data_IF_635553353018
#
_entry.id   IF_635553353018
#
_cell.length_a   1.000
_cell.length_b   1.000
_cell.length_c   1.000
_cell.angle_alpha   90.00
_cell.angle_beta   90.00
_cell.angle_gamma   90.00
#
_symmetry.space_group_name_H-M   'P 1'
#
loop_
_entity.id
_entity.type
_entity.pdbx_description
1 polymer ?
#
# COMPACT_ATOMS: atom_id res chain seq x y z
N UNK A 1 -20.27 -8.69 4.38
CA UNK A 1 -19.36 -7.73 4.49
C UNK A 1 -20.01 -7.09 3.06
N UNK A 2 -19.99 -5.69 2.62
CA UNK A 2 -19.43 -5.03 1.54
C UNK A 2 -18.09 -5.03 0.87
N UNK A 3 -18.59 -5.15 -0.66
CA UNK A 3 -17.40 -5.64 -1.40
C UNK A 3 -16.52 -4.27 -1.01
N UNK A 4 -16.87 -3.04 -1.64
CA UNK A 4 -16.10 -2.30 -0.63
C UNK A 4 -15.25 -2.34 0.51
N UNK A 5 -15.64 -2.46 1.71
CA UNK A 5 -15.10 -2.57 2.62
C UNK A 5 -14.01 -3.99 2.60
N UNK A 6 -14.02 -4.83 2.48
CA UNK A 6 -13.11 -6.01 2.18
C UNK A 6 -11.84 -5.91 1.38
N UNK A 7 -11.77 -4.65 0.35
CA UNK A 7 -10.90 -4.03 -0.61
C UNK A 7 -10.04 -3.27 0.27
N UNK A 8 -11.28 -1.86 1.25
CA UNK A 8 -10.37 -1.24 1.96
C UNK A 8 -9.52 -1.67 3.30
N UNK A 9 -9.98 -2.99 3.62
CA UNK A 9 -9.31 -3.91 4.55
C UNK A 9 -7.98 -4.60 4.45
N UNK A 10 -7.98 -5.19 2.63
CA UNK A 10 -6.55 -5.91 2.36
C UNK A 10 -6.06 -4.84 2.07
N UNK A 11 -6.31 -3.52 1.94
CA UNK A 11 -5.36 -2.00 1.56
C UNK A 11 -4.59 -1.57 2.83
N UNK A 12 -5.40 -1.53 3.47
CA UNK A 12 -5.01 -1.24 5.21
C UNK A 12 -3.68 -2.45 6.12
N UNK A 13 -3.98 -3.61 5.63
CA UNK A 13 -3.53 -4.46 6.08
C UNK A 13 -2.11 -4.89 5.17
N UNK A 14 -1.98 -4.52 3.99
CA UNK A 14 -0.43 -4.45 2.78
C UNK A 14 -0.08 -2.98 3.46
N UNK A 15 -0.30 -2.19 3.89
CA UNK A 15 -0.01 -0.61 4.18
C UNK A 15 0.88 -1.11 5.69
N UNK A 16 0.11 -1.57 6.81
CA UNK A 16 0.83 -1.98 7.68
C UNK A 16 2.04 -2.93 7.28
N UNK A 17 1.62 -3.83 7.04
CA UNK A 17 3.03 -4.82 6.20
C UNK A 17 3.91 -3.77 5.71
N UNK A 18 4.03 -3.14 4.87
CA UNK A 18 4.58 -2.64 3.81
C UNK A 18 5.37 -1.50 5.01
N UNK A 19 4.84 -0.50 5.54
CA UNK A 19 5.42 -0.03 6.71
C UNK A 19 6.31 -0.78 7.72
N UNK A 20 6.08 -1.81 8.23
CA UNK A 20 6.55 -2.60 9.37
C UNK A 20 8.25 -2.99 8.53
N UNK A 21 8.08 -3.55 7.30
CA UNK A 21 8.82 -3.82 6.40
C UNK A 21 9.79 -2.91 6.39
N UNK A 22 9.61 -1.28 6.04
CA UNK A 22 10.43 -0.49 5.51
C UNK A 22 11.02 0.22 6.57
N UNK A 23 9.97 0.06 7.63
CA UNK A 23 10.97 0.81 8.92
C UNK A 23 12.09 -0.07 9.40
N UNK A 24 11.70 -1.30 9.15
CA UNK A 24 12.74 -2.51 9.97
C UNK A 24 13.98 -2.01 8.86
N UNK A 25 13.90 -2.55 7.67
CA UNK A 25 15.22 -2.10 6.53
C UNK A 25 15.83 -1.35 6.67
N UNK A 26 14.81 0.64 7.11
CA UNK A 26 15.73 1.91 7.50
C UNK A 26 16.13 1.68 8.76
N UNK A 27 15.62 1.07 9.86
CA UNK A 27 16.37 1.09 10.97
C UNK A 27 17.60 0.28 11.20
N UNK A 28 18.17 -0.78 10.04
CA UNK A 28 19.24 -1.49 9.87
C UNK A 28 19.77 -0.75 8.75
N UNK A 29 19.74 0.01 7.76
CA UNK A 29 20.61 0.72 7.30
C UNK A 29 20.78 2.09 7.71
N UNK A 30 20.43 2.54 8.88
CA UNK A 30 20.26 4.12 9.05
C UNK A 30 20.36 3.83 10.57
N UNK A 31 21.26 3.45 11.15
CA UNK A 31 21.52 3.64 13.07
C UNK A 31 21.76 4.96 13.58
N UNK A 32 21.58 5.94 13.02
CA UNK A 32 21.81 7.29 12.92
C UNK A 32 21.17 8.26 12.91
N UNK A 33 20.36 7.61 12.22
CA UNK A 33 18.95 8.36 11.98
C UNK A 33 17.63 8.61 12.89
N UNK A 34 17.56 10.01 13.57
CA UNK A 34 16.58 9.96 14.48
C UNK A 34 15.16 9.07 14.18
N UNK A 35 14.76 8.53 15.67
CA UNK A 35 13.64 7.48 15.46
C UNK A 35 12.57 8.40 14.56
N UNK A 36 12.37 9.70 14.65
CA UNK A 36 11.26 10.42 14.24
C UNK A 36 11.53 10.26 12.55
N UNK A 37 12.71 11.07 12.27
CA UNK A 37 13.10 10.75 10.96
C UNK A 37 12.39 9.34 9.84
N UNK A 38 13.36 8.54 10.59
CA UNK A 38 13.01 6.89 10.37
C UNK A 38 11.47 6.49 9.71
N UNK A 39 10.32 7.53 11.41
CA UNK A 39 9.09 7.02 11.19
C UNK A 39 8.35 7.93 10.21
N UNK A 40 8.28 8.87 9.50
CA UNK A 40 8.12 9.70 8.85
C UNK A 40 8.23 8.82 7.44
N UNK A 41 9.63 8.70 6.86
CA UNK A 41 10.38 8.26 6.04
C UNK A 41 9.49 6.99 5.47
N UNK A 42 9.74 6.26 6.53
CA UNK A 42 8.58 5.29 6.29
C UNK A 42 7.23 4.80 6.03
N UNK A 43 6.40 5.90 6.67
CA UNK A 43 5.16 6.34 6.30
C UNK A 43 5.06 7.07 4.83
N UNK A 44 6.23 7.82 4.20
CA UNK A 44 5.74 8.00 2.91
C UNK A 44 6.15 6.64 2.15
N UNK A 45 7.17 6.32 2.29
CA UNK A 45 7.49 4.66 1.37
C UNK A 45 6.31 3.82 1.59
N UNK A 46 6.54 3.68 2.25
CA UNK A 46 5.22 2.84 2.80
C UNK A 46 3.49 3.77 1.91
N UNK A 47 3.31 4.43 1.86
CA UNK A 47 1.81 4.62 1.26
C UNK A 47 1.91 4.60 -0.35
N UNK A 48 3.24 5.07 -0.55
CA UNK A 48 3.49 5.04 -2.24
C UNK A 48 3.52 3.53 -2.33
N UNK A 49 4.27 2.52 -1.49
CA UNK A 49 4.30 1.38 -2.51
C UNK A 49 3.01 0.37 -2.24
N UNK A 50 2.35 1.22 -1.65
CA UNK A 50 0.72 0.21 -1.46
C UNK A 50 -0.02 0.70 -2.60
N UNK A 51 -0.77 -1.15 -2.78
CA UNK A 51 -1.90 -0.83 -3.97
C UNK A 51 -2.93 0.43 -3.59
N UNK A 52 -2.80 1.21 -4.85
CA UNK A 52 -4.13 2.30 -4.78
C UNK A 52 -5.44 1.44 -5.47
N UNK A 53 -6.78 1.23 -4.82
CA UNK A 53 -7.80 0.89 -4.76
C UNK A 53 -8.55 1.82 -6.11
N UNK A 54 -8.41 1.07 -7.56
CA UNK A 54 -9.39 1.97 -8.33
C UNK A 54 -10.52 1.00 -8.93
N UNK A 55 -11.60 1.97 -9.31
CA UNK A 55 -12.71 1.10 -9.50
C UNK A 55 -13.18 1.59 -11.10
N UNK A 56 -12.78 0.98 -11.52
CA UNK A 56 -13.18 0.55 -13.33
C UNK A 56 -14.30 0.42 -13.24
N UNK A 57 -15.13 1.38 -14.50
CA UNK A 57 -16.28 0.76 -15.04
C UNK A 57 -16.10 0.53 -16.16
N UNK A 58 -16.47 -1.02 -16.05
CA UNK A 58 -16.37 -2.16 -17.49
C UNK A 58 -17.83 -2.33 -17.83
N UNK A 59 -17.77 -2.37 -18.79
CA UNK A 59 -19.37 -2.46 -19.86
C UNK A 59 -19.96 -3.68 -18.95
N UNK A 60 -19.44 -4.85 -18.52
CA UNK A 60 -20.26 -5.58 -17.89
C UNK A 60 -20.40 -5.33 -16.42
N UNK A 61 -19.82 -4.19 -15.87
CA UNK A 61 -20.27 -3.84 -14.78
C UNK A 61 -19.11 -3.48 -13.86
N UNK A 62 -19.06 -2.29 -12.59
CA UNK A 62 -18.19 -2.17 -11.71
C UNK A 62 -17.32 -3.03 -11.18
N UNK A 63 -16.01 -2.81 -11.66
CA UNK A 63 -15.12 -3.73 -11.20
C UNK A 63 -13.62 -3.03 -10.38
N UNK A 64 -13.63 -3.76 -9.10
CA UNK A 64 -13.04 -3.46 -8.32
C UNK A 64 -11.40 -3.48 -8.36
N UNK A 65 -10.33 -2.90 -9.06
CA UNK A 65 -9.10 -3.12 -9.70
C UNK A 65 -7.86 -2.85 -8.51
N UNK A 66 -7.24 -3.20 -7.91
CA UNK A 66 -5.77 -2.98 -7.18
C UNK A 66 -4.80 -2.75 -8.36
N UNK A 67 -4.25 -1.07 -8.22
CA UNK A 67 -2.67 -0.92 -9.11
C UNK A 67 -1.60 -0.36 -7.67
N UNK A 68 -0.65 -1.07 -8.28
CA UNK A 68 0.77 -0.80 -7.31
C UNK A 68 1.12 0.18 -7.99
N UNK A 69 1.96 1.36 -7.43
CA UNK A 69 2.96 2.33 -8.46
C UNK A 69 3.61 1.79 -8.69
N UNK A 70 4.07 0.60 -8.52
CA UNK A 70 5.01 0.22 -9.49
C UNK A 70 4.68 -1.09 -10.84
N UNK A 71 3.67 -1.20 -11.00
CA UNK A 71 2.96 -1.83 -11.97
C UNK A 71 2.08 -1.40 -12.92
N UNK A 72 2.21 -1.31 -14.20
CA UNK A 72 1.91 -0.81 -15.26
C UNK A 72 0.00 -1.65 -14.99
N UNK A 73 0.15 -2.95 -15.32
CA UNK A 73 -1.02 -3.67 -15.39
C UNK A 73 -1.55 -3.81 -13.63
N UNK A 74 -2.85 -3.27 -14.13
CA UNK A 74 -3.81 -3.30 -12.68
C UNK A 74 -4.23 -5.08 -12.49
N UNK A 75 -4.10 -5.18 -11.34
CA UNK A 75 -4.51 -6.87 -10.77
C UNK A 75 -6.36 -6.74 -10.72
N UNK A 76 -6.85 -7.59 -11.40
CA UNK A 76 -8.19 -7.55 -11.09
C UNK A 76 -8.51 -9.07 -10.15
N UNK A 77 -9.45 -8.79 -9.31
CA UNK A 77 -9.48 -9.82 -8.25
C UNK A 77 -11.15 -10.72 -8.58
#
# INVERSE_FOLDING_TARGET
MKKKTKYTIIRFIGLFIAYILIRFLLHYLFEDLSTLYIRIISFVLATLLVPKIKTYESQMGTQLQLKWFFWKKPVSL
#
